data_IF_944688737035
#
_entry.id   IF_944688737035
#
_cell.length_a   1.000
_cell.length_b   1.000
_cell.length_c   1.000
_cell.angle_alpha   90.00
_cell.angle_beta   90.00
_cell.angle_gamma   90.00
#
_symmetry.space_group_name_H-M   'P 1'
#
loop_
_entity.id
_entity.type
_entity.pdbx_description
1 polymer ?
#
# COMPACT_ATOMS: atom_id res chain seq x y z
N UNK A 1 -38.19 -54.04 -45.38
CA UNK A 1 -38.83 -52.92 -45.61
C UNK A 1 -37.45 -52.10 -45.62
N UNK A 2 -36.86 -51.57 -46.90
CA UNK A 2 -35.37 -51.45 -47.08
C UNK A 2 -35.09 -50.04 -47.17
N UNK A 3 -33.93 -49.08 -47.34
CA UNK A 3 -33.39 -47.62 -47.60
C UNK A 3 -34.13 -46.66 -47.46
N UNK A 4 -33.56 -45.63 -47.17
CA UNK A 4 -32.59 -44.90 -47.87
C UNK A 4 -31.76 -43.58 -46.95
N UNK A 5 -30.68 -43.72 -46.67
CA UNK A 5 -29.46 -42.63 -46.76
C UNK A 5 -30.04 -41.34 -47.13
N UNK A 6 -29.03 -40.63 -46.64
CA UNK A 6 -29.25 -38.73 -46.28
C UNK A 6 -28.02 -38.45 -45.79
N UNK A 7 -26.90 -38.76 -45.69
CA UNK A 7 -25.20 -37.85 -45.15
C UNK A 7 -25.43 -36.52 -46.03
N UNK A 8 -25.88 -35.67 -45.71
CA UNK A 8 -25.50 -34.40 -46.58
C UNK A 8 -24.17 -33.67 -45.79
N UNK A 9 -22.84 -33.29 -46.46
CA UNK A 9 -21.61 -32.79 -45.60
C UNK A 9 -21.89 -31.33 -45.90
N UNK A 10 -21.48 -30.58 -44.64
CA UNK A 10 -21.71 -29.48 -44.75
C UNK A 10 -19.85 -29.15 -44.49
N UNK A 11 -19.05 -28.49 -45.77
CA UNK A 11 -17.94 -28.08 -45.67
C UNK A 11 -17.58 -27.05 -44.34
N UNK A 12 -17.95 -26.77 -43.66
CA UNK A 12 -17.31 -25.37 -42.63
C UNK A 12 -16.17 -24.88 -42.80
N UNK A 13 -16.01 -23.74 -44.02
CA UNK A 13 -14.36 -23.17 -44.08
C UNK A 13 -14.16 -22.52 -43.13
N UNK A 14 -13.46 -22.72 -41.81
CA UNK A 14 -13.32 -21.93 -40.91
C UNK A 14 -11.91 -21.00 -41.21
N UNK A 15 -12.54 -19.71 -41.76
CA UNK A 15 -11.73 -18.57 -42.39
C UNK A 15 -11.01 -18.13 -40.87
N UNK A 16 -10.05 -18.58 -40.88
CA UNK A 16 -8.69 -17.69 -39.44
C UNK A 16 -8.87 -16.56 -39.94
N UNK A 17 -9.49 -15.93 -39.31
CA UNK A 17 -8.79 -14.36 -39.21
C UNK A 17 -8.41 -13.93 -37.49
N UNK A 18 -6.85 -13.85 -37.78
CA UNK A 18 -5.86 -13.69 -36.80
C UNK A 18 -6.27 -12.26 -37.13
N UNK A 19 -6.78 -11.70 -36.30
CA UNK A 19 -6.50 -10.65 -35.82
C UNK A 19 -5.62 -10.06 -34.92
N UNK A 20 -4.56 -9.84 -35.33
CA UNK A 20 -3.32 -9.30 -34.24
C UNK A 20 -4.12 -7.66 -33.55
N UNK A 21 -4.50 -8.57 -32.63
CA UNK A 21 -4.38 -7.41 -31.76
C UNK A 21 -3.12 -7.01 -31.26
N UNK A 22 -2.79 -6.21 -31.62
CA UNK A 22 -1.63 -5.23 -30.69
C UNK A 22 -2.14 -4.76 -29.63
N UNK A 23 -1.97 -5.24 -28.46
CA UNK A 23 -1.58 -4.72 -27.48
C UNK A 23 -1.16 -3.63 -27.00
N UNK A 24 -1.67 -2.34 -27.92
CA UNK A 24 -0.53 -1.22 -27.28
C UNK A 24 -0.63 -1.04 -26.11
N UNK A 25 0.34 -1.90 -25.46
CA UNK A 25 0.23 -1.55 -23.66
C UNK A 25 1.62 -0.07 -23.86
N UNK A 26 0.30 0.71 -23.63
CA UNK A 26 0.99 2.44 -22.95
C UNK A 26 2.03 1.90 -21.88
N UNK A 27 3.15 2.63 -22.60
CA UNK A 27 3.93 2.23 -21.33
C UNK A 27 3.71 3.74 -20.93
N UNK A 28 2.95 3.65 -19.40
CA UNK A 28 2.98 5.15 -18.69
C UNK A 28 4.11 5.44 -18.41
N UNK A 29 4.55 6.75 -18.77
CA UNK A 29 5.44 7.92 -18.16
C UNK A 29 5.50 7.51 -16.54
N UNK A 30 6.26 6.67 -15.86
CA UNK A 30 6.79 6.59 -14.82
C UNK A 30 6.77 7.85 -14.10
N UNK A 31 5.51 8.58 -13.55
CA UNK A 31 5.71 9.85 -12.24
C UNK A 31 6.55 9.95 -11.64
N UNK A 32 6.44 11.20 -10.82
CA UNK A 32 7.47 11.64 -10.05
C UNK A 32 7.03 9.94 -8.69
N UNK A 33 6.22 9.32 -8.15
CA UNK A 33 6.05 8.41 -7.20
C UNK A 33 6.15 6.92 -7.68
N UNK A 34 7.10 6.83 -9.13
CA UNK A 34 7.45 5.45 -9.33
C UNK A 34 8.03 4.14 -8.53
N UNK A 35 7.97 3.16 -8.52
CA UNK A 35 8.32 2.65 -7.21
C UNK A 35 7.86 2.51 -5.77
N UNK A 36 6.55 3.14 -5.99
CA UNK A 36 5.65 3.55 -4.82
C UNK A 36 5.41 2.22 -3.78
N UNK A 37 5.42 2.11 -2.36
CA UNK A 37 4.98 0.60 -1.76
C UNK A 37 3.68 1.59 -0.78
N UNK A 38 3.20 0.43 -0.20
CA UNK A 38 2.46 1.32 1.01
C UNK A 38 2.76 0.01 2.17
N UNK A 39 3.62 1.03 3.23
CA UNK A 39 3.98 -0.12 4.66
C UNK A 39 3.06 -0.25 5.87
N UNK A 40 3.13 -0.74 6.86
CA UNK A 40 2.59 -1.11 7.72
C UNK A 40 3.13 -0.52 9.20
N UNK A 41 2.74 -0.28 9.96
CA UNK A 41 3.86 0.48 11.09
C UNK A 41 2.79 0.04 12.58
N UNK A 42 3.79 -0.07 13.25
CA UNK A 42 3.11 0.31 15.17
C UNK A 42 4.07 0.83 15.95
N UNK A 43 3.46 1.57 16.64
CA UNK A 43 4.35 2.09 18.20
C UNK A 43 3.88 1.56 18.77
N UNK A 44 4.81 1.01 19.55
CA UNK A 44 4.07 0.14 21.13
C UNK A 44 4.04 1.26 21.89
N UNK A 45 4.52 2.00 22.04
CA UNK A 45 4.07 3.78 22.88
C UNK A 45 2.82 4.00 22.94
N UNK A 46 2.05 3.75 21.73
CA UNK A 46 0.45 4.13 21.56
C UNK A 46 -0.34 2.89 21.65
N UNK A 47 -1.05 3.96 23.38
CA UNK A 47 -2.34 3.11 23.65
C UNK A 47 -3.59 3.51 22.68
N UNK A 48 -4.68 3.18 22.87
CA UNK A 48 -5.80 3.52 21.71
C UNK A 48 -6.55 4.01 22.97
N UNK A 49 -7.13 5.25 22.40
CA UNK A 49 -8.18 6.05 23.57
C UNK A 49 -9.12 6.34 22.67
N UNK A 50 -10.13 6.03 22.60
CA UNK A 50 -11.63 7.06 22.22
C UNK A 50 -11.59 8.62 21.89
N UNK A 51 -11.83 8.63 20.39
CA UNK A 51 -11.74 10.12 20.17
C UNK A 51 -10.56 10.51 20.10
N UNK A 52 -9.70 10.00 19.90
CA UNK A 52 -7.95 10.65 19.84
C UNK A 52 -8.07 10.54 18.05
N UNK A 53 -6.94 11.26 17.24
CA UNK A 53 -6.90 11.27 16.16
C UNK A 53 -5.38 11.12 16.37
N UNK A 54 -4.98 9.76 15.51
CA UNK A 54 -3.97 9.25 15.70
C UNK A 54 -3.23 9.86 14.65
N UNK A 55 -3.57 10.78 13.47
CA UNK A 55 -3.01 10.99 12.43
C UNK A 55 -1.51 11.58 12.94
N UNK A 56 -0.61 11.74 12.33
CA UNK A 56 0.37 12.38 12.46
C UNK A 56 1.25 11.79 13.95
N UNK A 57 1.08 11.06 14.02
CA UNK A 57 1.44 10.16 15.73
C UNK A 57 2.66 8.98 15.49
N UNK A 58 2.48 8.28 13.71
CA UNK A 58 3.57 7.01 13.64
C UNK A 58 4.56 7.28 14.26
N UNK A 59 5.42 9.08 14.02
CA UNK A 59 6.85 9.04 14.92
C UNK A 59 7.79 9.06 13.64
N UNK A 60 7.05 8.60 12.66
CA UNK A 60 7.89 8.36 11.28
C UNK A 60 7.39 9.03 10.09
N UNK A 61 6.21 10.52 10.36
CA UNK A 61 6.44 11.52 9.20
C UNK A 61 7.92 12.23 9.06
N UNK A 62 8.23 12.47 7.71
CA UNK A 62 9.52 13.32 7.70
C UNK A 62 8.83 14.86 7.32
N UNK A 63 9.16 15.77 7.89
CA UNK A 63 9.04 17.34 7.51
C UNK A 63 8.47 17.21 6.39
N UNK A 64 6.93 18.06 5.62
CA UNK A 64 6.36 18.28 4.27
C UNK A 64 7.63 19.53 3.67
N UNK A 65 8.15 19.88 4.56
CA UNK A 65 9.11 21.27 3.65
C UNK A 65 10.42 20.85 3.19
N UNK A 66 10.40 19.45 3.21
CA UNK A 66 12.06 19.24 2.79
C UNK A 66 12.32 19.33 1.01
N UNK A 67 13.02 20.65 0.85
CA UNK A 67 13.38 20.75 -0.21
C UNK A 67 13.78 19.34 -1.36
N UNK A 68 12.77 19.06 -2.37
CA UNK A 68 13.73 17.54 -3.41
C UNK A 68 15.41 17.49 -3.43
N UNK A 69 15.83 16.62 -3.31
CA UNK A 69 17.28 16.35 -3.68
C UNK A 69 18.11 17.66 -3.49
N UNK A 70 19.32 17.20 -2.74
CA UNK A 70 20.20 16.50 -2.41
C UNK A 70 19.11 16.30 -0.92
N UNK A 71 18.88 14.78 -0.27
CA UNK A 71 18.47 14.84 0.87
C UNK A 71 19.91 14.90 1.64
N UNK A 72 20.29 15.29 2.90
CA UNK A 72 20.93 14.97 4.24
C UNK A 72 20.84 13.44 4.37
N UNK A 73 22.26 13.42 4.79
CA UNK A 73 22.22 11.75 5.83
C UNK A 73 21.23 11.93 6.94
N UNK A 74 21.41 13.14 7.67
CA UNK A 74 20.08 13.23 8.41
C UNK A 74 19.06 13.21 8.68
N UNK A 75 18.96 13.11 7.43
CA UNK A 75 16.92 13.23 7.27
C UNK A 75 16.13 11.71 7.23
N UNK A 76 15.29 12.04 7.32
CA UNK A 76 14.10 11.03 7.79
C UNK A 76 14.45 9.58 6.53
N UNK A 77 14.70 9.80 5.74
CA UNK A 77 15.25 8.97 4.39
C UNK A 77 15.39 7.60 5.00
N UNK A 78 16.61 7.51 5.98
CA UNK A 78 17.61 6.52 6.54
C UNK A 78 16.56 5.59 7.30
N UNK A 79 15.51 6.19 8.07
CA UNK A 79 14.38 5.29 8.40
C UNK A 79 13.15 4.73 7.51
N UNK A 80 12.97 5.24 6.29
CA UNK A 80 12.16 4.73 5.65
C UNK A 80 12.12 3.01 5.40
N UNK A 81 13.29 2.70 5.40
CA UNK A 81 13.67 1.32 4.74
C UNK A 81 14.28 0.45 6.07
N UNK A 82 14.01 0.80 7.26
CA UNK A 82 14.51 0.44 8.63
C UNK A 82 13.28 -0.49 9.34
N UNK A 83 11.88 -0.17 8.60
CA UNK A 83 10.64 -0.69 9.20
C UNK A 83 10.63 -2.56 8.99
N UNK A 84 11.00 -2.88 10.02
CA UNK A 84 10.76 -4.40 10.20
C UNK A 84 9.43 -4.71 9.75
N UNK A 85 9.22 -6.50 10.13
CA UNK A 85 7.98 -6.75 10.19
C UNK A 85 7.32 -6.77 10.93
N UNK A 86 5.74 -6.02 10.93
CA UNK A 86 4.85 -5.88 12.17
C UNK A 86 4.33 -7.02 12.58
N UNK A 87 4.33 -7.21 13.91
CA UNK A 87 4.23 -7.91 14.85
C UNK A 87 3.16 -7.84 16.18
N UNK A 88 2.10 -7.27 15.79
CA UNK A 88 1.64 -7.72 17.57
C UNK A 88 1.06 -8.69 18.20
N UNK A 89 1.71 -8.72 19.76
CA UNK A 89 1.51 -10.04 20.26
C UNK A 89 0.63 -9.36 21.30
N UNK A 90 -0.98 -10.35 21.62
CA UNK A 90 -1.65 -9.67 22.67
C UNK A 90 -2.62 -10.11 21.70
N UNK A 91 -3.77 -9.54 22.79
CA UNK A 91 -5.47 -9.43 22.41
C UNK A 91 -5.32 -8.06 22.47
N UNK A 92 -4.80 -7.28 22.55
CA UNK A 92 -4.95 -5.67 23.14
C UNK A 92 -5.52 -5.08 21.47
N UNK A 93 -5.64 -3.75 22.30
CA UNK A 93 -6.33 -3.02 20.63
C UNK A 93 -4.89 -2.34 20.55
N UNK A 94 -4.59 -2.68 19.00
CA UNK A 94 -3.35 -1.89 18.50
C UNK A 94 -3.58 -0.96 17.72
N UNK A 95 -3.16 -0.05 17.60
CA UNK A 95 -3.02 1.34 16.74
C UNK A 95 -1.98 1.29 15.62
N UNK A 96 -2.07 1.23 14.43
CA UNK A 96 -1.70 1.05 13.29
C UNK A 96 -1.58 1.88 12.08
N UNK A 97 -0.64 2.54 11.92
CA UNK A 97 -0.51 3.47 10.63
C UNK A 97 0.63 2.53 9.10
N UNK A 98 -0.76 3.74 8.16
CA UNK A 98 -0.33 2.86 6.30
C UNK A 98 0.50 4.11 6.13
N UNK A 99 1.92 3.29 5.39
CA UNK A 99 2.58 5.01 5.19
C UNK A 99 2.95 4.37 3.88
N UNK A 100 2.97 5.83 3.03
CA UNK A 100 2.86 5.96 1.70
C UNK A 100 4.70 6.07 1.78
N UNK A 101 5.34 4.90 1.26
CA UNK A 101 6.88 5.11 0.78
C UNK A 101 7.21 5.13 -1.16
N UNK A 102 8.26 6.00 -1.35
CA UNK A 102 8.74 6.30 -2.29
C UNK A 102 10.22 5.93 -2.10
N UNK A 103 10.86 4.96 -2.48
CA UNK A 103 12.09 4.94 -2.53
C UNK A 103 13.29 5.06 -3.41
N UNK A 104 14.67 5.31 -3.14
CA UNK A 104 15.21 5.51 -4.11
C UNK A 104 15.31 4.42 -5.49
N UNK A 105 15.45 4.60 -6.93
CA UNK A 105 15.31 3.92 -7.32
C UNK A 105 16.91 3.33 -7.96
N UNK A 106 17.08 2.38 -8.37
CA UNK A 106 18.96 2.20 -8.82
C UNK A 106 19.35 2.71 -10.11
N UNK A 107 18.04 3.15 -10.96
CA UNK A 107 18.67 4.40 -11.76
C UNK A 107 18.62 5.49 -11.42
N UNK A 108 17.95 6.00 -10.77
CA UNK A 108 18.61 7.41 -10.17
C UNK A 108 18.26 7.69 -8.38
N UNK A 109 19.42 7.36 -7.82
CA UNK A 109 19.59 7.02 -6.36
C UNK A 109 19.34 8.64 -5.98
N UNK A 110 20.06 9.50 -6.64
CA UNK A 110 19.98 11.21 -6.04
C UNK A 110 18.43 11.75 -6.37
N UNK A 111 17.46 11.19 -6.97
CA UNK A 111 16.38 11.88 -7.68
C UNK A 111 15.00 11.73 -6.92
N UNK A 112 14.83 11.18 -5.84
CA UNK A 112 13.17 11.05 -5.26
C UNK A 112 12.59 12.28 -4.64
N UNK A 113 11.83 12.90 -5.83
CA UNK A 113 11.18 14.18 -5.19
C UNK A 113 9.48 13.59 -5.38
N UNK A 114 9.08 12.36 -4.12
CA UNK A 114 8.02 12.62 -4.39
C UNK A 114 6.85 13.23 -4.80
N UNK A 115 5.59 13.16 -5.21
CA UNK A 115 4.54 14.33 -5.17
C UNK A 115 3.55 13.78 -5.01
N UNK A 116 3.02 13.21 -4.07
CA UNK A 116 1.83 12.28 -3.41
C UNK A 116 0.56 13.11 -3.52
N UNK A 117 -0.58 13.75 -4.44
CA UNK A 117 -1.84 14.08 -4.22
C UNK A 117 -2.37 13.69 -3.66
N UNK A 118 -2.89 12.25 -3.98
CA UNK A 118 -3.59 11.40 -3.60
C UNK A 118 -3.21 9.80 -4.08
N UNK A 119 -4.34 9.24 -3.10
CA UNK A 119 -3.91 7.56 -3.35
C UNK A 119 -5.02 6.94 -3.30
N UNK A 120 -5.14 5.47 -3.86
CA UNK A 120 -6.21 4.17 -3.87
C UNK A 120 -5.45 3.06 -3.18
N UNK A 121 -6.05 2.86 -1.66
CA UNK A 121 -5.53 1.33 -1.90
C UNK A 121 -6.66 0.47 -1.10
N UNK A 122 -6.52 -0.68 -0.60
CA UNK A 122 -7.50 -1.48 0.45
C UNK A 122 -7.20 -2.28 1.33
N UNK A 123 -7.71 -3.15 1.92
CA UNK A 123 -7.49 -4.06 2.86
C UNK A 123 -7.76 -5.53 2.84
N UNK A 124 -7.56 -6.51 3.21
CA UNK A 124 -8.24 -7.50 3.53
C UNK A 124 -7.59 -8.22 4.55
N UNK A 125 -8.39 -8.73 5.45
CA UNK A 125 -8.29 -9.65 6.72
C UNK A 125 -9.59 -10.55 7.05
N UNK A 126 -9.97 -11.30 7.67
CA UNK A 126 -10.72 -12.11 8.83
C UNK A 126 -11.53 -11.48 9.20
N UNK A 127 -12.88 -10.88 9.40
CA UNK A 127 -13.24 -10.05 10.23
C UNK A 127 -14.11 -11.28 11.33
N UNK A 128 -13.67 -12.58 11.19
CA UNK A 128 -14.13 -13.53 11.96
C UNK A 128 -13.02 -13.34 13.27
N UNK A 129 -12.04 -12.97 12.93
CA UNK A 129 -10.94 -13.53 13.82
C UNK A 129 -9.90 -12.22 14.16
N UNK A 130 -10.36 -10.88 13.01
CA UNK A 130 -9.67 -9.91 13.42
C UNK A 130 -11.52 -8.53 13.35
N UNK A 131 -11.16 -7.67 14.32
CA UNK A 131 -12.16 -6.36 14.33
C UNK A 131 -11.40 -5.28 14.16
N UNK A 132 -11.77 -4.29 13.02
CA UNK A 132 -11.03 -2.67 13.36
C UNK A 132 -12.31 -1.83 14.18
N UNK A 133 -12.27 -1.02 15.05
CA UNK A 133 -12.90 -0.55 15.78
C UNK A 133 -13.15 0.85 15.34
N UNK A 134 -11.83 1.36 15.03
CA UNK A 134 -11.66 2.81 14.55
C UNK A 134 -10.60 3.01 13.60
N UNK A 135 -10.13 4.07 12.98
CA UNK A 135 -9.80 4.61 11.74
C UNK A 135 -9.90 5.63 11.30
N UNK A 136 -9.06 6.38 10.27
CA UNK A 136 -8.32 8.14 10.13
C UNK A 136 -7.37 7.91 9.19
N UNK A 137 -7.76 9.13 8.76
CA UNK A 137 -7.08 9.96 7.33
C UNK A 137 -6.37 11.09 7.81
N UNK A 138 -5.27 11.56 7.37
CA UNK A 138 -4.38 13.34 7.52
C UNK A 138 -5.25 14.08 5.98
N UNK A 139 -5.65 12.86 4.92
CA UNK A 139 -6.51 13.46 3.98
C UNK A 139 -7.66 14.38 4.09
N UNK A 140 -7.84 15.31 3.21
CA UNK A 140 -8.83 16.14 2.99
C UNK A 140 -10.28 15.55 2.55
N UNK A 141 -10.16 15.04 1.69
CA UNK A 141 -11.06 14.06 0.66
C UNK A 141 -10.57 12.41 0.94
N UNK A 142 -12.24 11.43 1.47
CA UNK A 142 -12.08 10.28 1.17
C UNK A 142 -13.12 10.07 0.71
N UNK A 143 -12.57 9.41 -0.38
CA UNK A 143 -13.74 8.12 -1.63
C UNK A 143 -13.77 6.64 -1.02
N UNK A 144 -14.31 6.23 -0.33
CA UNK A 144 -14.22 5.14 0.12
C UNK A 144 -15.75 3.97 -0.38
N UNK A 145 -15.13 2.51 -0.29
CA UNK A 145 -16.05 1.64 -0.57
C UNK A 145 -17.42 1.56 0.25
N UNK A 146 -18.48 0.86 0.26
CA UNK A 146 -19.69 1.41 1.01
C UNK A 146 -19.23 0.11 2.44
N UNK A 147 -19.06 -0.56 2.53
CA UNK A 147 -18.70 -0.87 3.89
C UNK A 147 -17.07 -0.97 4.49
N UNK A 148 -16.15 0.26 4.52
CA UNK A 148 -15.23 0.18 4.44
C UNK A 148 -14.99 0.42 6.13
N UNK A 149 -13.83 0.26 6.93
CA UNK A 149 -12.80 -0.90 6.38
C UNK A 149 -13.24 -1.89 7.06
N UNK A 150 -14.61 -2.50 6.00
CA UNK A 150 -14.72 -4.10 6.18
C UNK A 150 -13.39 -5.22 4.94
N UNK A 151 -13.31 -5.99 5.27
CA UNK A 151 -12.70 -7.49 4.49
C UNK A 151 -12.85 -7.11 2.91
N UNK A 152 -11.36 -6.85 2.23
CA UNK A 152 -11.98 -6.64 0.79
C UNK A 152 -12.41 -5.51 -0.14
N UNK A 153 -12.49 -4.70 1.04
CA UNK A 153 -12.46 -3.22 1.35
C UNK A 153 -11.77 -2.26 0.55
N UNK A 154 -11.89 -0.61 0.01
CA UNK A 154 -10.97 0.32 -0.75
C UNK A 154 -11.51 1.43 0.00
N UNK A 155 -10.38 2.47 -0.37
CA UNK A 155 -10.69 3.84 -0.38
C UNK A 155 -9.68 4.54 -1.07
N UNK A 156 -10.21 5.67 -1.58
CA UNK A 156 -9.59 6.58 -2.29
C UNK A 156 -9.71 8.20 -1.19
N UNK A 157 -7.92 8.95 -1.20
CA UNK A 157 -7.97 9.73 -0.84
C UNK A 157 -6.94 10.98 -1.41
N UNK A 158 -7.42 12.00 -1.07
CA UNK A 158 -6.93 13.27 -1.65
C UNK A 158 -6.14 14.30 -0.25
N UNK A 159 -5.24 14.71 -0.40
CA UNK A 159 -4.72 15.55 0.24
C UNK A 159 -4.61 17.12 0.19
N UNK A 160 -4.79 17.77 1.27
CA UNK A 160 -5.04 19.45 0.80
C UNK A 160 -4.06 19.77 0.18
N UNK A 161 -2.67 19.44 0.09
CA UNK A 161 -0.99 19.64 0.06
C UNK A 161 -0.71 18.66 -0.88
N UNK A 162 0.38 18.35 -1.59
CA UNK A 162 1.14 17.87 -2.00
C UNK A 162 2.25 17.54 -0.99
N UNK A 163 2.32 15.79 -0.83
CA UNK A 163 3.05 15.21 -0.09
C UNK A 163 4.70 15.25 -0.56
N UNK A 164 5.45 15.90 -0.24
CA UNK A 164 6.72 15.63 -0.92
C UNK A 164 7.38 15.06 0.32
N UNK A 165 7.63 14.17 0.65
CA UNK A 165 8.02 13.38 2.15
C UNK A 165 8.47 12.30 1.14
N UNK A 166 9.51 11.29 1.17
CA UNK A 166 10.00 9.79 0.96
C UNK A 166 9.20 9.58 1.65
N UNK A 167 8.68 9.80 3.14
CA UNK A 167 7.59 8.53 3.61
C UNK A 167 6.38 9.33 4.19
N UNK A 168 5.38 8.88 3.71
CA UNK A 168 4.07 10.17 3.89
C UNK A 168 2.88 9.16 4.86
N UNK A 169 2.74 9.74 6.26
CA UNK A 169 1.33 9.46 7.13
C UNK A 169 0.07 9.08 5.99
N UNK A 170 -0.35 8.04 5.76
CA UNK A 170 -1.40 8.29 4.77
C UNK A 170 -2.88 7.57 5.69
N UNK A 171 -2.28 7.08 6.51
CA UNK A 171 -4.45 6.21 6.95
C UNK A 171 -3.67 5.84 8.36
N UNK A 172 -4.50 5.45 9.22
CA UNK A 172 -4.31 5.01 11.01
C UNK A 172 -5.60 3.72 11.01
N UNK A 173 -5.37 2.79 11.84
CA UNK A 173 -6.15 2.30 12.05
C UNK A 173 -5.86 1.65 13.57
N UNK A 174 -6.94 1.14 14.87
CA UNK A 174 -7.27 0.56 15.60
C UNK A 174 -8.06 -0.58 15.46
N UNK A 175 -7.54 -1.97 15.60
CA UNK A 175 -7.75 -3.02 15.86
C UNK A 175 -7.33 -3.57 17.11
N UNK A 176 -7.91 -5.05 17.23
CA UNK A 176 -7.47 -6.16 18.01
C UNK A 176 -8.15 -7.22 17.22
N UNK A 177 -7.33 -8.43 17.55
CA UNK A 177 -7.82 -9.87 17.42
C UNK A 177 -8.43 -10.41 18.24
N UNK A 178 -8.96 -11.58 18.12
CA UNK A 178 -9.70 -12.47 18.33
C UNK A 178 -8.38 -13.98 18.29
N UNK A 179 -7.98 -14.18 17.03
CA UNK A 179 -7.31 -15.25 17.35
C UNK A 179 -6.36 -14.54 16.18
N UNK A 180 -4.70 -15.50 15.84
CA UNK A 180 -3.88 -15.35 15.06
C UNK A 180 -4.43 -15.27 13.42
N UNK A 181 -3.59 -14.33 13.16
CA UNK A 181 -3.94 -13.27 12.16
C UNK A 181 -3.72 -12.38 11.30
N UNK A 182 -3.86 -12.10 9.88
CA UNK A 182 -3.41 -10.94 9.16
C UNK A 182 -4.31 -10.23 8.42
N UNK A 183 -4.14 -8.79 8.64
CA UNK A 183 -4.28 -7.80 8.28
C UNK A 183 -3.28 -7.43 7.00
N UNK A 184 -3.92 -7.44 5.75
CA UNK A 184 -2.99 -7.45 4.32
C UNK A 184 -3.35 -5.67 4.07
N UNK A 185 -2.43 -4.99 3.31
CA UNK A 185 -2.82 -3.82 2.50
C UNK A 185 -3.20 -4.68 1.15
N UNK A 186 -3.72 -3.87 0.17
CA UNK A 186 -3.95 -4.47 -0.90
C UNK A 186 -4.07 -2.98 -1.88
N UNK A 187 -4.33 -2.97 -3.12
CA UNK A 187 -5.03 -2.29 -4.26
C UNK A 187 -6.71 -2.09 -3.86
N UNK A 188 -7.02 -1.00 -4.33
CA UNK A 188 -8.10 -0.82 -4.00
C UNK A 188 -9.35 -1.60 -5.12
N UNK A 189 -10.11 -2.50 -4.49
CA UNK A 189 -11.02 -3.08 -5.62
C UNK A 189 -11.25 -2.95 -6.70
N UNK A 190 -12.03 -1.56 -6.71
CA UNK A 190 -12.24 -1.07 -8.41
C UNK A 190 -10.93 -0.74 -9.01
N UNK A 191 -10.24 0.04 -8.29
CA UNK A 191 -9.42 1.48 -8.91
C UNK A 191 -7.90 0.59 -8.89
N UNK A 192 -7.49 -0.26 -8.26
CA UNK A 192 -6.11 -0.72 -8.03
C UNK A 192 -5.41 -0.17 -6.68
N UNK A 193 -4.21 0.26 -6.45
CA UNK A 193 -3.72 0.40 -6.24
C UNK A 193 -2.46 1.55 -6.65
N UNK A 194 -2.59 2.99 -6.19
CA UNK A 194 -2.10 3.87 -7.03
C UNK A 194 -1.90 5.55 -6.20
N UNK A 195 -0.45 5.45 -6.53
CA UNK A 195 -0.40 7.37 -6.58
C UNK A 195 -0.51 8.06 -7.09
N UNK A 196 -1.23 9.29 -7.29
CA UNK A 196 -1.52 10.52 -8.17
C UNK A 196 -0.62 11.80 -7.31
N UNK A 197 0.04 11.94 -8.46
CA UNK A 197 0.85 13.72 -8.72
C UNK A 197 0.08 14.91 -8.93
N UNK A 198 0.01 15.78 -8.59
CA UNK A 198 -0.56 17.57 -8.60
C UNK A 198 -0.18 17.84 -9.82
N UNK A 199 -0.39 17.23 -10.97
CA UNK A 199 -0.14 17.77 -12.03
C UNK A 199 -2.25 17.59 -12.61
N UNK A 200 -2.06 18.37 -13.72
CA UNK A 200 -3.36 18.46 -14.30
C UNK A 200 -3.71 17.99 -15.73
N UNK A 201 -3.77 16.58 -16.25
CA UNK A 201 -4.38 15.52 -15.76
C UNK A 201 -3.33 15.16 -14.52
N UNK A 202 -3.52 14.59 -13.29
CA UNK A 202 -2.22 14.40 -12.57
C UNK A 202 -1.98 12.95 -13.19
N UNK A 203 -0.70 12.62 -13.16
CA UNK A 203 0.17 11.24 -13.54
C UNK A 203 -0.50 10.12 -12.14
N UNK A 204 -0.56 9.03 -12.70
CA UNK A 204 -0.56 7.75 -11.99
C UNK A 204 0.60 7.03 -12.17
N UNK A 205 1.10 6.69 -10.52
CA UNK A 205 1.98 5.77 -10.85
C UNK A 205 1.03 4.32 -9.79
N UNK A 206 1.97 3.41 -10.27
CA UNK A 206 1.13 1.89 -9.55
C UNK A 206 1.79 1.68 -8.38
N UNK A 207 1.07 1.56 -7.08
CA UNK A 207 1.81 0.82 -6.02
C UNK A 207 2.29 -0.39 -6.16
N UNK A 208 3.70 -0.74 -6.20
CA UNK A 208 4.52 -1.79 -6.56
C UNK A 208 4.57 -3.08 -5.25
N UNK A 209 4.09 -2.73 -4.24
CA UNK A 209 4.29 -3.60 -2.90
C UNK A 209 3.24 -3.19 -1.81
N UNK A 210 2.96 -3.89 -1.07
CA UNK A 210 1.88 -3.80 -0.04
C UNK A 210 1.57 -4.63 1.07
N UNK A 211 2.46 -3.95 2.19
CA UNK A 211 2.65 -4.12 3.58
C UNK A 211 1.87 -4.98 4.14
N UNK A 212 2.11 -5.78 5.44
CA UNK A 212 0.60 -6.29 6.49
C UNK A 212 1.35 -6.11 7.69
N UNK A 213 0.43 -6.37 8.65
CA UNK A 213 0.44 -6.86 10.27
C UNK A 213 0.17 -7.98 10.98
N UNK A 214 0.60 -8.57 11.32
CA UNK A 214 0.35 -10.00 11.96
C UNK A 214 0.06 -9.92 13.92
N UNK A 215 -1.49 -10.64 14.10
CA UNK A 215 -1.78 -10.50 15.15
C UNK A 215 -2.06 -11.49 15.45
N UNK A 216 -1.70 -11.54 17.09
CA UNK A 216 -1.95 -12.71 18.30
C UNK A 216 -1.08 -13.59 17.86
N UNK A 217 0.14 -13.56 17.58
CA UNK A 217 1.90 -14.37 17.41
C UNK A 217 1.32 -14.39 15.78
N UNK A 218 1.02 -14.32 15.12
CA UNK A 218 0.96 -14.28 13.45
C UNK A 218 2.08 -13.02 12.77
N UNK A 219 3.28 -13.37 12.11
CA UNK A 219 3.87 -12.52 11.23
C UNK A 219 3.17 -11.78 9.90
N UNK A 220 3.42 -10.40 10.10
CA UNK A 220 3.26 -9.50 9.30
C UNK A 220 4.39 -9.32 8.35
N UNK A 221 4.19 -9.12 7.02
CA UNK A 221 5.49 -8.79 6.02
C UNK A 221 5.98 -7.29 5.57
N UNK A 222 6.78 -7.13 5.69
CA UNK A 222 7.36 -5.71 5.36
C UNK A 222 7.50 -5.64 3.75
N UNK A 223 7.15 -4.88 3.46
CA UNK A 223 7.41 -4.54 1.75
C UNK A 223 9.23 -4.50 1.63
N UNK A 224 9.72 -5.50 0.65
CA UNK A 224 10.70 -5.86 0.23
C UNK A 224 11.78 -4.22 -0.45
N UNK A 225 12.14 -3.57 0.89
CA UNK A 225 12.74 -2.26 -0.19
C UNK A 225 14.18 -2.52 -0.27
N UNK A 226 13.94 -3.54 -1.07
CA UNK A 226 16.05 -3.99 -1.45
C UNK A 226 16.87 -3.44 -2.29
N UNK A 227 16.43 -1.86 -2.46
CA UNK A 227 17.62 -0.47 -2.61
C UNK A 227 18.40 -0.90 -1.06
N UNK A 228 18.44 -1.53 0.33
CA UNK A 228 18.91 -1.24 0.99
C UNK A 228 19.44 -2.81 1.47
N UNK A 229 20.12 -3.42 2.35
CA UNK A 229 20.85 -4.86 2.04
C UNK A 229 19.70 -4.83 3.40
N UNK A 230 19.03 -6.10 3.47
CA UNK A 230 18.26 -6.99 4.23
C UNK A 230 19.53 -7.09 5.96
N UNK A 231 18.69 -6.53 6.86
CA UNK A 231 19.27 -6.38 8.04
C UNK A 231 17.97 -7.87 8.53
N UNK A 232 19.18 -9.10 8.55
CA UNK A 232 18.88 -10.06 8.99
C UNK A 232 18.07 -9.85 10.76
N UNK A 233 17.72 -9.76 11.24
CA UNK A 233 17.02 -10.13 12.44
C UNK A 233 15.71 -9.93 13.01
N UNK A 234 14.98 -11.27 12.92
CA UNK A 234 13.62 -11.58 13.47
C UNK A 234 13.51 -10.69 14.66
N UNK A 235 12.23 -9.39 14.80
CA UNK A 235 12.24 -9.06 15.95
C UNK A 235 10.74 -8.86 15.87
N UNK A 236 10.30 -10.09 16.82
CA UNK A 236 9.02 -9.96 18.01
C UNK A 236 8.83 -8.56 18.70
N UNK A 237 8.19 -7.79 18.70
CA UNK A 237 7.80 -6.62 19.52
C UNK A 237 8.60 -5.38 19.15
N UNK A 238 8.52 -4.57 18.81
CA UNK A 238 8.92 -3.08 19.31
C UNK A 238 9.58 -3.03 18.05
N UNK A 239 9.70 -1.60 17.40
CA UNK A 239 10.97 -1.06 16.21
C UNK A 239 12.08 -0.74 16.81
N UNK A 240 13.12 -1.83 16.95
CA UNK A 240 14.71 -1.54 16.90
C UNK A 240 15.24 -0.51 16.01
N UNK A 241 14.59 0.78 15.78
CA UNK A 241 15.46 2.03 15.12
C UNK A 241 16.64 1.58 16.12
N UNK A 242 17.76 1.16 15.51
CA UNK A 242 19.05 1.93 16.22
C UNK A 242 19.62 3.15 15.09
N UNK A 243 19.45 4.28 16.28
CA UNK A 243 20.19 5.48 15.44
C UNK A 243 21.46 5.23 15.01
N UNK A 244 22.44 4.91 14.18
CA UNK A 244 23.64 5.53 13.74
C UNK A 244 24.20 7.30 13.54
#
# INVERSE_FOLDING_TARGET
MQMRSGFRGYTLAILLSAIGVTLLTSAGIAGPNRGAILLVHTDDAQDYSLGVDYSHLSGLECPDDIECPPYDESSCYNNACAINPTSHRGTDLTVFWVLAAVPPLEDDPDQVCPRIKGLTFGINYNEADLRIVDWGTTARVELQTDHWPGPNEGTAIVFPDTKLSPVAEVYWFAAYAYYETVLTLQGHPTQGGQLVDDRVPGNRDLIEGYGSIGFDGAEGTAVDCRFVLPVVDTSWGALKHGFR
#
